data_IF_095937109238
#
_entry.id   IF_095937109238
#
_cell.length_a   1.000
_cell.length_b   1.000
_cell.length_c   1.000
_cell.angle_alpha   90.00
_cell.angle_beta   90.00
_cell.angle_gamma   90.00
#
_symmetry.space_group_name_H-M   'P 1'
#
loop_
_entity.id
_entity.type
_entity.pdbx_description
1 polymer ?
#
# COMPACT_ATOMS: atom_id res chain seq x y z
N UNK A 1 -72.59 -5.03 25.73
CA UNK A 1 -72.17 -5.65 24.50
C UNK A 1 -70.61 -5.72 24.84
N UNK A 2 -69.50 -6.19 25.88
CA UNK A 2 -68.63 -6.28 26.49
C UNK A 2 -67.97 -7.46 26.06
N UNK A 3 -68.20 -8.47 25.23
CA UNK A 3 -67.72 -10.41 25.19
C UNK A 3 -67.22 -10.80 23.95
N UNK A 4 -66.88 -9.65 22.94
CA UNK A 4 -66.51 -10.08 21.55
C UNK A 4 -65.33 -9.61 21.35
N UNK A 5 -64.57 -8.85 22.07
CA UNK A 5 -63.07 -8.07 22.07
C UNK A 5 -62.17 -9.29 22.47
N UNK A 6 -62.49 -9.75 23.63
CA UNK A 6 -61.60 -10.99 24.41
C UNK A 6 -60.80 -12.00 23.52
N UNK A 7 -62.16 -12.55 22.78
CA UNK A 7 -61.86 -13.88 22.63
C UNK A 7 -60.67 -13.81 21.27
N UNK A 8 -60.26 -12.81 20.31
CA UNK A 8 -59.83 -13.33 19.33
C UNK A 8 -57.92 -12.72 19.87
N UNK A 9 -58.02 -12.98 21.06
CA UNK A 9 -55.92 -12.84 21.46
C UNK A 9 -55.54 -14.09 22.47
N UNK A 10 -56.69 -14.63 22.64
CA UNK A 10 -56.26 -16.20 23.44
C UNK A 10 -55.55 -17.55 22.53
N UNK A 11 -55.41 -17.31 21.16
CA UNK A 11 -55.29 -18.16 19.86
C UNK A 11 -54.00 -18.11 19.37
N UNK A 12 -53.17 -17.19 19.53
CA UNK A 12 -51.81 -16.64 18.94
C UNK A 12 -50.96 -17.37 20.10
N UNK A 13 -50.75 -17.45 21.38
CA UNK A 13 -49.98 -18.05 22.44
C UNK A 13 -49.41 -19.15 21.80
N UNK A 14 -50.12 -20.23 20.92
CA UNK A 14 -49.18 -21.46 21.33
C UNK A 14 -48.73 -21.71 19.92
N UNK A 15 -48.53 -20.48 19.22
CA UNK A 15 -47.14 -20.90 18.19
C UNK A 15 -46.01 -20.47 18.78
N UNK A 16 -45.75 -19.51 19.94
CA UNK A 16 -44.52 -19.31 20.22
C UNK A 16 -43.79 -20.30 21.35
N UNK A 17 -44.60 -21.38 21.70
CA UNK A 17 -43.71 -22.13 22.52
C UNK A 17 -42.78 -23.27 21.92
N UNK A 18 -42.27 -23.55 20.77
CA UNK A 18 -41.20 -24.24 20.22
C UNK A 18 -40.30 -23.34 19.74
N UNK A 19 -40.54 -22.32 19.45
CA UNK A 19 -39.59 -21.09 18.79
C UNK A 19 -38.83 -20.11 19.67
N UNK A 20 -38.46 -19.99 21.43
CA UNK A 20 -37.57 -19.19 21.80
C UNK A 20 -36.01 -20.06 21.92
N UNK A 21 -35.83 -21.12 21.68
CA UNK A 21 -34.71 -21.52 21.46
C UNK A 21 -34.27 -21.14 20.54
N UNK A 22 -34.60 -21.81 19.72
CA UNK A 22 -34.09 -21.28 17.99
C UNK A 22 -34.11 -19.99 17.82
N UNK A 23 -35.36 -18.48 18.03
CA UNK A 23 -34.70 -17.22 17.73
C UNK A 23 -34.24 -17.12 18.64
N UNK A 24 -33.25 -17.42 19.75
CA UNK A 24 -32.15 -16.94 20.26
C UNK A 24 -31.29 -17.20 20.13
N UNK A 25 -30.75 -18.82 19.65
CA UNK A 25 -29.78 -19.26 18.88
C UNK A 25 -29.38 -18.53 17.40
N UNK A 26 -31.06 -18.68 16.37
CA UNK A 26 -30.20 -17.73 15.51
C UNK A 26 -29.35 -15.96 15.31
N UNK A 27 -30.12 -15.26 16.71
CA UNK A 27 -29.50 -13.86 16.74
C UNK A 27 -28.43 -13.86 17.37
N UNK A 28 -27.67 -15.06 18.41
CA UNK A 28 -26.68 -15.01 18.80
C UNK A 28 -25.99 -15.36 17.27
N UNK A 29 -25.76 -16.36 16.40
CA UNK A 29 -25.52 -16.70 15.66
C UNK A 29 -25.00 -15.89 14.39
N UNK A 30 -26.10 -14.77 14.30
CA UNK A 30 -26.12 -13.70 13.31
C UNK A 30 -25.06 -12.62 14.03
N UNK A 31 -25.12 -12.11 15.50
CA UNK A 31 -23.83 -11.11 15.98
C UNK A 31 -22.31 -11.79 15.72
N UNK A 32 -22.27 -13.08 15.41
CA UNK A 32 -21.14 -13.72 15.61
C UNK A 32 -20.82 -13.53 13.70
N UNK A 33 -21.22 -13.37 12.79
CA UNK A 33 -20.72 -12.91 11.79
C UNK A 33 -20.72 -11.60 11.56
N UNK A 34 -21.24 -10.61 12.55
CA UNK A 34 -20.95 -9.09 11.95
C UNK A 34 -19.78 -8.73 12.46
N UNK A 35 -18.73 -9.28 13.30
CA UNK A 35 -18.03 -9.17 14.04
C UNK A 35 -16.07 -8.99 13.05
N UNK A 36 -16.41 -9.48 12.17
CA UNK A 36 -15.57 -9.88 11.23
C UNK A 36 -14.70 -9.24 10.03
N UNK A 37 -15.31 -7.78 9.61
CA UNK A 37 -14.59 -6.88 8.64
C UNK A 37 -13.19 -6.60 9.37
N UNK A 38 -12.05 -7.17 9.79
CA UNK A 38 -11.09 -6.38 9.44
C UNK A 38 -10.69 -5.94 8.02
N UNK A 39 -10.14 -4.81 7.96
CA UNK A 39 -9.12 -4.82 6.78
C UNK A 39 -8.24 -4.55 7.24
N UNK A 40 -7.51 -5.84 6.25
CA UNK A 40 -6.29 -6.54 6.28
C UNK A 40 -5.39 -4.90 5.75
N UNK A 41 -4.98 -4.40 6.61
CA UNK A 41 -4.02 -3.46 5.94
C UNK A 41 -2.74 -3.74 5.99
N UNK A 42 -2.14 -3.98 5.00
CA UNK A 42 -0.79 -4.33 4.71
C UNK A 42 0.14 -3.17 5.22
N UNK A 43 1.13 -3.87 6.31
CA UNK A 43 1.76 -2.83 6.66
C UNK A 43 2.91 -2.31 5.99
N UNK A 44 3.18 -0.91 4.80
CA UNK A 44 4.02 -0.44 4.27
C UNK A 44 5.27 0.13 5.00
N UNK A 45 6.50 -1.12 5.31
CA UNK A 45 7.41 -0.68 5.81
C UNK A 45 8.71 -0.49 5.00
N UNK A 46 9.47 0.20 5.04
CA UNK A 46 10.89 0.72 4.46
C UNK A 46 11.74 -0.11 5.30
N UNK A 47 12.76 -0.76 5.05
CA UNK A 47 14.10 -0.59 5.42
C UNK A 47 15.42 0.22 5.34
N UNK A 48 15.26 0.97 6.66
CA UNK A 48 16.69 1.40 6.42
C UNK A 48 18.17 1.78 7.57
N UNK A 49 19.15 1.50 6.81
CA UNK A 49 20.27 1.12 7.56
C UNK A 49 21.34 2.60 7.21
N UNK A 50 22.16 2.66 8.30
CA UNK A 50 22.71 3.72 8.18
C UNK A 50 24.45 3.45 9.29
N UNK A 51 25.23 4.84 9.12
CA UNK A 51 26.01 4.43 9.85
C UNK A 51 25.89 5.77 10.41
N UNK A 52 25.97 6.79 11.96
CA UNK A 52 26.37 7.67 12.27
C UNK A 52 27.55 8.57 12.89
N UNK A 53 27.73 9.54 13.07
CA UNK A 53 29.28 9.60 13.66
C UNK A 53 29.03 11.02 14.33
N UNK A 54 29.28 11.31 15.64
CA UNK A 54 29.89 12.26 16.61
C UNK A 54 30.50 13.35 15.58
N UNK A 55 29.76 14.95 15.66
CA UNK A 55 30.98 15.78 15.61
C UNK A 55 32.17 15.89 15.91
N UNK A 56 32.88 14.89 16.50
CA UNK A 56 34.29 14.72 16.79
C UNK A 56 34.90 13.27 16.18
N UNK A 57 33.85 12.56 14.86
CA UNK A 57 34.53 12.23 14.09
C UNK A 57 34.45 10.17 14.39
N UNK A 58 33.86 10.52 16.08
CA UNK A 58 33.98 9.16 16.26
C UNK A 58 32.67 8.50 16.17
N UNK A 59 32.52 7.07 16.05
CA UNK A 59 30.83 6.28 15.62
C UNK A 59 29.79 6.27 17.22
N UNK A 60 29.16 6.98 16.75
CA UNK A 60 28.04 7.01 17.97
C UNK A 60 27.39 5.84 18.09
N UNK A 61 27.70 5.38 19.54
CA UNK A 61 27.45 3.91 20.27
C UNK A 61 26.32 3.64 21.08
N UNK A 62 25.75 2.88 22.02
CA UNK A 62 24.88 3.13 22.45
C UNK A 62 23.28 3.08 21.98
N UNK A 63 22.40 3.54 23.59
CA UNK A 63 20.63 3.58 22.82
C UNK A 63 20.46 5.10 22.44
N UNK A 64 20.13 5.92 21.48
CA UNK A 64 19.53 6.40 21.47
C UNK A 64 18.58 7.05 20.69
N UNK A 65 17.90 8.06 21.20
CA UNK A 65 16.16 8.42 20.63
C UNK A 65 16.95 9.38 18.85
N UNK A 66 15.90 8.26 17.92
CA UNK A 66 16.33 9.15 16.35
C UNK A 66 14.88 9.70 15.89
N UNK A 67 15.00 10.76 15.25
CA UNK A 67 13.41 10.86 14.91
C UNK A 67 13.46 10.95 13.12
N UNK A 68 13.11 10.14 12.84
CA UNK A 68 13.06 10.18 11.18
C UNK A 68 11.96 11.23 10.83
N UNK A 69 12.39 11.83 9.76
CA UNK A 69 10.93 12.52 8.69
C UNK A 69 10.91 12.60 7.65
N UNK A 70 10.13 12.22 6.88
CA UNK A 70 10.23 12.32 5.44
C UNK A 70 9.23 13.76 5.00
N UNK A 71 10.09 14.19 3.89
CA UNK A 71 9.84 15.79 3.43
C UNK A 71 9.67 15.56 1.74
N UNK A 72 9.16 16.34 0.80
CA UNK A 72 8.80 16.48 0.23
C UNK A 72 9.78 17.74 -0.34
N UNK A 73 10.82 18.24 0.48
CA UNK A 73 11.97 18.87 -0.10
C UNK A 73 13.09 18.58 0.11
N UNK A 74 14.05 19.27 -0.43
CA UNK A 74 15.46 18.95 -0.02
C UNK A 74 15.81 19.80 0.77
N UNK A 75 15.43 21.05 1.50
CA UNK A 75 15.80 22.00 2.21
C UNK A 75 14.29 22.29 3.09
N UNK A 76 14.18 23.36 4.01
CA UNK A 76 12.62 23.25 4.88
C UNK A 76 11.83 22.50 4.38
N UNK A 77 10.50 22.77 4.48
CA UNK A 77 9.65 22.53 4.23
C UNK A 77 8.88 22.23 5.74
N UNK A 78 7.37 21.24 6.01
CA UNK A 78 6.70 20.31 6.68
C UNK A 78 7.37 19.19 6.46
N UNK A 79 7.27 18.35 7.48
CA UNK A 79 7.30 16.84 7.76
C UNK A 79 6.26 16.46 7.23
N UNK A 80 6.06 15.47 5.84
CA UNK A 80 4.76 14.74 5.19
C UNK A 80 4.44 13.78 6.47
N UNK A 81 5.74 13.02 7.30
CA UNK A 81 5.53 11.74 7.91
C UNK A 81 6.69 12.13 8.78
N UNK A 82 6.73 12.03 10.52
CA UNK A 82 7.20 11.32 10.91
C UNK A 82 7.20 10.31 12.22
N UNK A 83 8.57 9.89 12.73
CA UNK A 83 8.45 8.81 13.88
C UNK A 83 9.26 9.24 14.54
N UNK A 84 9.31 8.49 15.59
CA UNK A 84 10.51 8.72 16.24
C UNK A 84 10.73 7.14 16.97
N UNK A 85 12.12 6.44 17.29
CA UNK A 85 12.58 5.53 17.73
C UNK A 85 13.63 5.23 18.15
N UNK A 86 13.69 4.63 19.46
CA UNK A 86 14.86 4.33 20.20
C UNK A 86 15.66 3.25 19.82
N UNK A 87 16.47 3.53 18.89
CA UNK A 87 17.73 2.78 18.22
C UNK A 87 19.20 2.27 19.24
N UNK A 88 19.63 1.29 19.02
CA UNK A 88 21.08 0.99 19.69
C UNK A 88 21.61 0.93 18.62
N UNK A 89 22.87 1.87 18.75
CA UNK A 89 23.86 1.91 17.55
C UNK A 89 24.76 0.38 18.13
N UNK A 90 25.16 0.12 16.66
CA UNK A 90 26.76 -0.96 17.80
C UNK A 90 27.96 0.13 17.83
N UNK A 91 29.12 -0.92 18.42
CA UNK A 91 30.07 -0.46 17.69
C UNK A 91 31.20 0.26 16.66
N UNK A 92 30.22 0.53 15.75
CA UNK A 92 31.15 0.92 14.61
C UNK A 92 29.98 2.22 14.07
N UNK A 93 28.86 2.58 15.04
CA UNK A 93 28.02 2.85 14.80
C UNK A 93 27.03 3.22 13.69
N UNK A 94 26.93 1.98 13.52
CA UNK A 94 25.96 1.41 12.68
C UNK A 94 24.35 1.09 12.80
N UNK A 95 23.22 1.09 12.37
CA UNK A 95 21.89 0.80 12.92
C UNK A 95 21.11 0.07 11.44
N UNK A 96 20.05 -0.77 11.91
CA UNK A 96 19.26 -0.57 10.57
C UNK A 96 17.43 -0.62 11.63
N UNK A 97 16.53 -0.23 10.78
CA UNK A 97 15.66 -0.03 11.42
C UNK A 97 14.32 -0.41 10.39
N UNK A 98 13.12 -0.29 10.56
CA UNK A 98 11.83 -0.26 9.73
C UNK A 98 11.48 1.06 10.12
N UNK A 99 11.41 1.77 9.06
CA UNK A 99 10.24 3.12 8.87
C UNK A 99 8.85 2.54 8.62
N UNK A 100 8.13 3.14 9.47
CA UNK A 100 6.85 2.75 9.83
C UNK A 100 6.30 1.51 10.63
N UNK A 101 7.24 0.99 11.03
CA UNK A 101 6.88 0.07 12.41
C UNK A 101 6.04 0.87 14.14
N UNK A 102 6.50 1.87 14.42
CA UNK A 102 6.07 2.73 14.88
C UNK A 102 5.27 3.42 14.80
N UNK A 103 5.22 4.26 13.73
CA UNK A 103 3.85 5.03 12.81
C UNK A 103 3.74 4.39 11.92
N UNK A 104 2.99 3.59 11.18
CA UNK A 104 2.57 3.22 9.79
C UNK A 104 2.79 4.60 9.09
N UNK A 105 3.29 4.02 7.82
CA UNK A 105 3.44 4.89 6.74
C UNK A 105 1.78 5.31 5.94
N UNK A 106 1.63 6.49 5.48
CA UNK A 106 0.22 6.14 5.31
C UNK A 106 -0.19 6.03 3.87
N UNK A 107 -0.96 5.26 3.48
CA UNK A 107 -1.05 4.81 2.10
C UNK A 107 -1.15 5.41 1.23
N UNK A 108 -1.46 6.85 1.34
CA UNK A 108 -1.76 8.26 0.57
C UNK A 108 -0.24 8.53 0.11
N UNK A 109 0.90 8.27 0.55
CA UNK A 109 2.52 8.67 0.54
C UNK A 109 2.78 8.42 -1.05
N UNK A 110 2.60 8.88 -1.97
CA UNK A 110 2.73 8.37 -3.91
C UNK A 110 4.46 7.88 -3.63
N UNK A 111 4.96 7.57 -3.78
CA UNK A 111 6.62 7.28 -3.98
C UNK A 111 7.08 7.53 -4.98
N UNK A 112 6.20 7.61 -6.43
CA UNK A 112 6.43 8.42 -7.62
C UNK A 112 7.40 9.49 -7.69
N UNK A 113 6.98 10.30 -6.34
CA UNK A 113 7.68 11.22 -6.64
C UNK A 113 9.37 11.68 -5.61
N UNK A 114 10.04 12.38 -5.87
CA UNK A 114 11.61 12.51 -5.13
C UNK A 114 11.04 13.14 -3.86
N UNK A 115 11.46 12.33 -2.71
CA UNK A 115 11.25 12.55 -1.41
C UNK A 115 12.35 12.36 -0.59
N UNK A 116 13.06 12.83 0.45
CA UNK A 116 13.98 13.46 1.47
C UNK A 116 14.20 12.71 2.67
N UNK A 117 14.32 12.24 3.38
CA UNK A 117 14.92 12.00 4.83
C UNK A 117 15.78 12.44 5.37
N UNK A 118 15.13 13.49 6.64
CA UNK A 118 15.76 13.85 7.60
C UNK A 118 15.85 13.16 8.93
N UNK A 119 17.24 13.17 9.64
CA UNK A 119 17.39 12.24 10.73
C UNK A 119 17.78 13.34 11.86
N UNK A 120 17.07 13.57 12.90
CA UNK A 120 17.65 13.94 14.39
C UNK A 120 17.84 13.09 15.38
N UNK A 121 18.82 13.41 16.00
CA UNK A 121 19.38 12.20 17.10
C UNK A 121 19.32 12.96 18.08
N UNK A 122 18.64 12.58 19.34
CA UNK A 122 18.29 12.90 20.76
C UNK A 122 17.60 14.15 20.73
N UNK A 123 16.63 14.49 19.99
CA UNK A 123 16.32 15.53 19.65
C UNK A 123 17.47 17.12 19.78
N UNK A 124 17.97 16.82 19.19
CA UNK A 124 19.12 17.93 18.22
C UNK A 124 18.77 18.36 17.37
N UNK A 125 18.97 19.73 16.59
CA UNK A 125 18.74 19.82 14.68
C UNK A 125 19.16 18.97 14.01
N UNK A 126 18.35 18.86 12.75
CA UNK A 126 18.26 17.68 12.21
C UNK A 126 19.38 17.62 11.16
N UNK A 127 19.95 16.68 10.77
CA UNK A 127 21.32 16.46 10.22
C UNK A 127 21.00 16.99 8.58
N UNK A 128 22.02 17.54 8.22
CA UNK A 128 21.95 18.04 6.91
C UNK A 128 23.31 17.61 5.89
N UNK A 129 23.85 17.29 4.85
CA UNK A 129 22.13 17.35 3.67
C UNK A 129 21.18 16.30 4.43
N UNK A 130 19.70 16.32 4.26
CA UNK A 130 19.20 15.19 3.98
C UNK A 130 19.38 14.19 2.69
N UNK A 131 19.26 13.11 3.41
CA UNK A 131 18.99 11.62 2.41
C UNK A 131 17.86 12.09 1.34
N UNK A 132 18.46 11.89 0.06
CA UNK A 132 17.76 11.62 -1.06
C UNK A 132 17.20 10.52 -1.47
N UNK A 133 15.46 10.09 -1.05
CA UNK A 133 15.45 8.36 -1.60
C UNK A 133 15.45 7.73 -2.79
N UNK A 134 15.70 7.08 -3.05
CA UNK A 134 16.67 6.78 -4.50
C UNK A 134 15.88 5.52 -4.46
N UNK A 135 15.47 4.62 -6.18
CA UNK A 135 14.69 3.65 -6.20
C UNK A 135 15.39 2.66 -6.27
N UNK A 136 14.61 1.73 -5.79
CA UNK A 136 15.72 0.08 -5.93
C UNK A 136 15.64 -0.33 -7.83
N UNK A 137 16.53 -0.82 -8.07
CA UNK A 137 16.53 -1.83 -9.15
C UNK A 137 15.12 -2.38 -9.61
N UNK A 138 14.53 -2.94 -8.46
CA UNK A 138 13.66 -3.71 -8.38
C UNK A 138 12.39 -3.27 -8.40
N UNK A 139 12.60 -2.06 -8.39
CA UNK A 139 10.88 -0.84 -7.80
C UNK A 139 11.45 -0.42 -9.47
N UNK A 140 12.44 -0.01 -9.62
CA UNK A 140 11.92 0.80 -10.73
C UNK A 140 11.46 -0.30 -12.24
N UNK A 141 11.67 -1.61 -12.67
CA UNK A 141 11.04 -2.26 -13.30
C UNK A 141 9.53 -2.42 -12.74
N UNK A 142 8.96 -2.55 -11.73
CA UNK A 142 7.93 -2.43 -11.41
C UNK A 142 7.44 -1.19 -11.99
N UNK A 143 7.83 -0.25 -11.72
CA UNK A 143 7.30 1.36 -11.80
C UNK A 143 7.16 0.97 -13.31
N UNK A 144 7.76 0.41 -14.47
CA UNK A 144 7.58 0.23 -15.59
C UNK A 144 6.30 -0.62 -16.03
N UNK A 145 6.26 -1.86 -14.90
CA UNK A 145 5.14 -2.41 -15.82
C UNK A 145 3.82 -1.86 -15.27
N UNK A 146 3.72 -0.85 -13.95
CA UNK A 146 2.50 -0.29 -13.50
C UNK A 146 2.22 0.40 -15.19
N UNK A 147 3.03 1.26 -15.50
CA UNK A 147 2.76 2.54 -16.46
C UNK A 147 1.85 1.70 -17.91
N UNK A 148 1.87 0.18 -18.06
CA UNK A 148 1.25 -0.34 -18.80
C UNK A 148 0.20 -0.94 -18.36
N UNK A 149 -0.39 -1.01 -17.24
CA UNK A 149 -1.22 -1.38 -16.99
C UNK A 149 -2.36 -0.26 -17.13
N UNK A 150 -2.17 0.92 -17.22
CA UNK A 150 -2.66 2.12 -17.11
C UNK A 150 -2.91 2.48 -18.55
N UNK A 151 -2.60 1.33 -19.45
CA UNK A 151 -3.26 1.28 -21.06
C UNK A 151 -2.32 2.08 -21.82
N UNK A 152 -0.96 2.67 -21.47
CA UNK A 152 -0.20 3.21 -22.38
C UNK A 152 1.01 2.28 -22.93
N UNK A 153 0.84 1.20 -24.46
CA UNK A 153 1.19 0.49 -24.48
C UNK A 153 2.68 1.58 -25.26
N UNK A 154 3.43 1.52 -24.98
CA UNK A 154 4.14 2.57 -25.96
C UNK A 154 4.27 1.60 -27.38
N UNK A 155 4.24 2.49 -28.18
CA UNK A 155 4.26 2.35 -29.90
C UNK A 155 5.54 1.47 -30.12
N UNK A 156 6.04 0.74 -30.38
CA UNK A 156 5.35 -0.63 -31.41
C UNK A 156 5.32 -1.77 -31.35
N UNK A 157 4.95 -2.58 -29.60
CA UNK A 157 4.28 -3.02 -29.56
C UNK A 157 3.18 -4.18 -29.72
N UNK A 158 2.85 -4.13 -31.50
CA UNK A 158 2.13 -5.13 -31.85
C UNK A 158 2.85 -6.43 -31.81
N UNK A 159 2.75 -7.30 -31.24
CA UNK A 159 2.81 -8.64 -30.98
C UNK A 159 1.47 -9.27 -32.10
N UNK A 160 2.41 -9.17 -33.54
CA UNK A 160 1.51 -10.47 -34.50
C UNK A 160 1.44 -11.45 -33.97
N UNK A 161 -0.68 -11.41 -33.61
CA UNK A 161 -1.33 -12.97 -33.49
C UNK A 161 -0.85 -13.33 -34.95
N UNK A 162 -1.08 -14.84 -34.81
CA UNK A 162 -0.76 -15.80 -35.77
C UNK A 162 -2.30 -16.04 -35.96
N UNK A 163 -3.13 -16.55 -37.42
CA UNK A 163 -4.02 -17.45 -37.66
C UNK A 163 -5.18 -16.90 -37.75
N UNK A 164 -5.90 -16.61 -38.30
CA UNK A 164 -6.42 -17.46 -39.44
C UNK A 164 -7.03 -16.93 -41.10
N UNK A 165 -7.25 -18.06 -41.87
CA UNK A 165 -7.26 -17.90 -43.39
C UNK A 165 -8.36 -17.56 -43.65
N UNK A 166 -8.07 -17.06 -45.19
CA UNK A 166 -8.57 -17.42 -46.61
C UNK A 166 -9.98 -16.41 -46.39
N UNK A 167 -9.85 -15.75 -47.64
CA UNK A 167 -11.02 -15.47 -49.05
C UNK A 167 -9.54 -14.85 -49.86
N UNK A 168 -9.80 -15.59 -51.27
CA UNK A 168 -8.77 -15.59 -52.36
C UNK A 168 -10.14 -14.49 -53.00
N UNK A 169 -9.81 -13.65 -53.81
CA UNK A 169 -9.58 -14.15 -55.61
C UNK A 169 -9.20 -12.33 -55.87
N UNK A 170 -8.31 -12.24 -56.91
CA UNK A 170 -7.99 -12.74 -58.16
C UNK A 170 -6.38 -12.43 -58.74
N UNK A 171 -6.22 -13.59 -59.16
CA UNK A 171 -4.76 -13.70 -59.87
C UNK A 171 -5.07 -12.92 -61.20
N UNK A 172 -3.96 -11.72 -61.57
CA UNK A 172 -4.07 -11.12 -62.89
C UNK A 172 -2.77 -10.23 -62.93
N UNK A 173 -1.73 -10.18 -63.60
CA UNK A 173 -1.06 -10.57 -64.78
C UNK A 173 -0.12 -9.84 -64.91
N UNK A 174 1.20 -10.82 -65.49
CA UNK A 174 2.48 -10.19 -66.04
C UNK A 174 2.44 -9.92 -67.86
N UNK A 175 2.46 -8.07 -67.65
CA UNK A 175 2.76 -8.15 -69.01
C UNK A 175 3.69 -6.45 -69.55
N UNK A 176 4.53 -6.37 -69.71
CA UNK A 176 5.78 -5.52 -70.15
C UNK A 176 6.29 -4.29 -70.74
N UNK A 177 6.99 -3.41 -70.39
CA UNK A 177 7.77 -2.65 -71.34
C UNK A 177 7.42 -1.13 -71.86
N UNK A 178 7.88 -0.07 -71.71
CA UNK A 178 8.54 0.89 -72.41
C UNK A 178 9.05 2.24 -71.69
N UNK A 179 10.03 2.60 -72.28
CA UNK A 179 10.52 3.55 -71.47
C UNK A 179 10.50 4.84 -71.99
N UNK A 180 10.91 5.83 -71.38
CA UNK A 180 12.25 7.10 -71.90
C UNK A 180 13.23 7.16 -71.11
#
# INVERSE_FOLDING_TARGET
MRKVCCNWLQSISSVFAVGSGFLSLTLVLSAIIYVSIGFADIPHLISYQGRIFSDDGEPLVGVHNITFSIYNTATGGVPIWQETQSITFDTLGAYNVMLGAVVPLSPDIDFSEQYWLGISVDAAEEMSPRFQFGTSPYAFRAHFVDSISNGIIPNPLIIGGAGESMMGITETHCTPENGR
#
